data_IF_644025344485
#
_entry.id   IF_644025344485
#
_cell.length_a   1.000
_cell.length_b   1.000
_cell.length_c   1.000
_cell.angle_alpha   90.00
_cell.angle_beta   90.00
_cell.angle_gamma   90.00
#
_symmetry.space_group_name_H-M   'P 1'
#
loop_
_entity.id
_entity.type
_entity.pdbx_description
1 polymer ?
#
# COMPACT_ATOMS: atom_id res chain seq x y z
N UNK A 1 19.09 -22.11 8.70
CA UNK A 1 17.68 -22.26 7.89
C UNK A 1 16.72 -20.85 8.50
N UNK A 2 16.89 -19.62 7.69
CA UNK A 2 15.85 -18.47 7.93
C UNK A 2 14.94 -19.02 6.69
N UNK A 3 13.71 -18.87 7.22
CA UNK A 3 12.56 -19.00 6.67
C UNK A 3 12.08 -17.61 5.94
N UNK A 4 12.30 -17.58 4.96
CA UNK A 4 11.39 -16.14 4.33
C UNK A 4 9.75 -16.19 4.17
N UNK A 5 9.15 -15.43 5.17
CA UNK A 5 7.95 -15.01 5.50
C UNK A 5 7.33 -14.17 4.35
N UNK A 6 6.33 -14.69 3.07
CA UNK A 6 5.98 -13.78 2.58
C UNK A 6 4.68 -13.05 3.10
N UNK A 7 4.95 -12.01 2.39
CA UNK A 7 3.44 -10.79 2.98
C UNK A 7 2.29 -10.76 1.63
N UNK A 8 1.38 -10.62 2.27
CA UNK A 8 0.16 -10.19 0.98
C UNK A 8 -0.41 -8.77 1.48
N UNK A 9 -0.98 -8.11 0.51
CA UNK A 9 -1.36 -6.43 0.76
C UNK A 9 -2.52 -6.76 0.01
N UNK A 10 -3.68 -6.35 1.21
CA UNK A 10 -4.70 -6.40 0.36
C UNK A 10 -5.13 -5.02 0.13
N UNK A 11 -4.87 -4.69 -1.45
CA UNK A 11 -4.71 -3.33 -2.12
C UNK A 11 -6.21 -3.18 -3.27
N UNK A 12 -6.54 -4.19 -3.51
CA UNK A 12 -8.43 -4.40 -4.23
C UNK A 12 -9.70 -3.61 -4.02
N UNK A 13 -9.46 -2.35 -3.18
CA UNK A 13 -10.75 -1.40 -2.88
C UNK A 13 -10.85 -0.41 -4.37
N UNK A 14 -12.12 -0.43 -4.53
CA UNK A 14 -12.57 0.61 -5.86
C UNK A 14 -12.50 1.98 -4.79
N UNK A 15 -11.97 2.71 -3.21
CA UNK A 15 -12.12 3.42 -2.87
C UNK A 15 -12.86 4.61 -2.90
N UNK A 16 -14.56 4.09 -3.47
CA UNK A 16 -15.50 5.07 -3.54
C UNK A 16 -15.45 6.44 -2.58
N UNK A 17 -15.15 6.57 -1.38
CA UNK A 17 -15.11 7.60 -0.79
C UNK A 17 -14.50 8.71 -1.08
N UNK A 18 -13.24 8.25 -1.86
CA UNK A 18 -12.65 9.26 -2.83
C UNK A 18 -12.90 9.67 -4.16
N UNK A 19 -13.90 9.23 -4.68
CA UNK A 19 -14.42 9.95 -5.73
C UNK A 19 -14.83 11.38 -6.31
N UNK A 20 -13.90 11.78 -7.22
CA UNK A 20 -13.99 11.52 -8.34
C UNK A 20 -12.51 10.29 -8.17
N UNK A 21 -11.81 11.23 -7.65
CA UNK A 21 -10.49 11.05 -8.26
C UNK A 21 -10.21 9.43 -7.96
N UNK A 22 -10.65 8.61 -7.35
CA UNK A 22 -10.33 6.68 -7.08
C UNK A 22 -10.81 5.95 -8.81
N UNK A 23 -11.41 6.72 -9.32
CA UNK A 23 -11.69 6.37 -10.93
C UNK A 23 -10.66 6.39 -11.83
N UNK A 24 -9.65 7.23 -11.91
CA UNK A 24 -8.42 6.56 -12.43
C UNK A 24 -7.18 6.47 -11.60
N UNK A 25 -7.14 6.48 -10.24
CA UNK A 25 -6.13 6.21 -9.62
C UNK A 25 -5.93 5.44 -8.22
N UNK A 26 -5.87 4.38 -8.26
CA UNK A 26 -5.69 3.68 -7.48
C UNK A 26 -5.74 4.48 -5.78
N UNK A 27 -6.47 4.59 -4.89
CA UNK A 27 -6.42 4.84 -3.30
C UNK A 27 -4.86 4.91 -3.11
N UNK A 28 -4.12 3.96 -2.92
CA UNK A 28 -2.96 3.12 -2.44
C UNK A 28 -1.64 4.18 -2.84
N UNK A 29 -2.47 4.48 -4.38
CA UNK A 29 -1.25 5.40 -4.72
C UNK A 29 -1.18 6.99 -4.21
N UNK A 30 -2.21 7.34 -3.74
CA UNK A 30 -2.03 9.04 -3.36
C UNK A 30 -0.85 9.46 -2.21
N UNK A 31 -0.76 10.73 -2.65
CA UNK A 31 0.48 11.11 -1.82
C UNK A 31 0.19 11.30 -0.43
N UNK A 32 0.83 11.26 0.81
CA UNK A 32 0.90 11.42 2.02
C UNK A 32 1.93 12.44 2.16
N UNK A 33 2.26 13.44 2.74
CA UNK A 33 3.10 14.02 2.87
C UNK A 33 4.25 13.60 2.19
N UNK A 34 3.88 13.27 0.46
CA UNK A 34 5.08 13.17 -0.51
C UNK A 34 5.13 12.00 -1.02
N UNK A 35 4.76 10.91 -0.20
CA UNK A 35 4.81 9.82 -0.86
C UNK A 35 4.07 8.56 -0.88
N UNK A 36 3.58 7.62 -1.51
CA UNK A 36 2.31 7.01 -2.00
C UNK A 36 2.14 6.46 -0.41
N UNK A 37 0.83 6.24 -0.28
CA UNK A 37 0.32 5.03 0.74
C UNK A 37 1.17 4.15 0.85
N UNK A 38 0.97 3.37 0.20
CA UNK A 38 1.63 1.83 -0.48
C UNK A 38 3.04 1.90 0.08
N UNK A 39 4.15 3.25 0.03
CA UNK A 39 5.27 3.14 0.53
C UNK A 39 5.43 2.59 1.93
N UNK A 40 4.58 3.22 2.82
CA UNK A 40 5.03 3.31 4.06
C UNK A 40 4.52 1.89 4.85
N UNK A 41 3.67 0.92 3.67
CA UNK A 41 3.27 -0.43 3.99
C UNK A 41 4.33 -1.23 3.82
N UNK A 42 4.98 -0.90 2.59
CA UNK A 42 6.26 -1.98 2.61
C UNK A 42 7.61 -1.08 3.19
N UNK A 43 7.72 0.10 3.60
CA UNK A 43 8.78 0.26 4.45
C UNK A 43 8.92 -0.52 5.98
N UNK A 44 7.16 -0.92 6.44
CA UNK A 44 7.39 -1.81 7.88
C UNK A 44 7.23 -2.89 7.51
N UNK A 45 6.84 -3.53 6.29
CA UNK A 45 7.13 -4.95 5.98
C UNK A 45 8.42 -5.31 5.73
N UNK A 46 9.78 -4.38 5.12
CA UNK A 46 11.19 -4.56 5.29
C UNK A 46 11.67 -4.46 6.57
N UNK A 47 11.13 -3.58 7.50
CA UNK A 47 11.21 -3.45 9.32
C UNK A 47 11.18 -5.05 9.85
N UNK A 48 10.22 -5.61 9.06
CA UNK A 48 10.29 -7.01 10.47
C UNK A 48 10.92 -7.99 9.73
N UNK A 49 11.50 -7.92 8.79
CA UNK A 49 12.80 -8.90 8.21
C UNK A 49 11.92 -10.58 8.03
N UNK A 50 10.71 -10.34 7.48
CA UNK A 50 10.14 -11.22 6.88
C UNK A 50 10.86 -11.78 6.06
#
# INVERSE_FOLDING_TARGET
MLLMLDAVILSGGYGKRLWPLTLSTARLLFPVCGRPVIEYIMRKLNEIKC
#
